data_IF_242198292670
#
_entry.id   IF_242198292670
#
_cell.length_a   1.000
_cell.length_b   1.000
_cell.length_c   1.000
_cell.angle_alpha   90.00
_cell.angle_beta   90.00
_cell.angle_gamma   90.00
#
_symmetry.space_group_name_H-M   'P 1'
#
loop_
_entity.id
_entity.type
_entity.pdbx_description
1 polymer ?
#
# COMPACT_ATOMS: atom_id res chain seq x y z
N UNK A 1 -14.06 -2.89 -0.88
CA UNK A 1 -13.29 -3.04 -2.46
C UNK A 1 -14.39 -3.30 -3.43
N UNK A 2 -13.87 -2.53 -4.17
CA UNK A 2 -14.80 -1.95 -6.25
C UNK A 2 -14.62 -0.69 -6.12
N UNK A 3 -13.79 0.74 -5.42
CA UNK A 3 -14.23 2.07 -5.90
C UNK A 3 -12.61 2.10 -7.19
N UNK A 4 -11.44 1.63 -6.50
CA UNK A 4 -10.36 1.79 -7.50
C UNK A 4 -10.60 0.98 -9.10
N UNK A 5 -9.70 1.46 -9.71
CA UNK A 5 -9.94 0.68 -11.56
C UNK A 5 -8.45 -0.08 -11.09
N UNK A 6 -7.73 -1.50 -11.05
CA UNK A 6 -6.73 -2.41 -10.73
C UNK A 6 -5.91 -2.14 -12.06
N UNK A 7 -6.65 -1.28 -13.40
CA UNK A 7 -5.14 -0.76 -14.43
C UNK A 7 -4.80 0.50 -13.81
N UNK A 8 -5.56 1.26 -13.28
CA UNK A 8 -5.06 3.00 -13.24
C UNK A 8 -4.84 3.26 -11.64
N UNK A 9 -4.96 2.25 -10.94
CA UNK A 9 -5.25 2.64 -9.41
C UNK A 9 -4.06 1.18 -8.93
N UNK A 10 -3.28 0.28 -9.21
CA UNK A 10 -2.50 0.02 -8.54
C UNK A 10 -1.42 -0.55 -9.51
N UNK A 11 0.00 -0.44 -9.25
CA UNK A 11 0.85 -0.57 -9.80
C UNK A 11 1.34 -1.83 -9.73
N UNK A 12 1.69 -2.27 -11.17
CA UNK A 12 2.24 -3.98 -11.00
C UNK A 12 3.39 -4.26 -10.45
N UNK A 13 4.27 -2.89 -10.37
CA UNK A 13 5.81 -3.35 -9.41
C UNK A 13 5.89 -2.55 -8.40
N UNK A 14 6.21 -3.30 -7.01
CA UNK A 14 6.75 -2.97 -5.97
C UNK A 14 7.84 -2.60 -5.60
N UNK A 15 8.72 -1.39 -5.63
CA UNK A 15 9.65 -1.31 -5.74
C UNK A 15 10.16 -1.70 -4.19
N UNK A 16 11.76 -2.32 -3.54
CA UNK A 16 12.10 -1.88 -2.14
C UNK A 16 13.59 -1.25 -1.99
N UNK A 17 13.69 -0.85 -1.07
CA UNK A 17 14.84 0.07 -0.39
C UNK A 17 15.93 -0.10 -1.47
N UNK A 18 16.28 -0.97 -1.81
CA UNK A 18 17.71 -1.10 -2.55
C UNK A 18 17.04 -0.63 -4.16
N UNK A 19 15.72 -0.15 -4.47
CA UNK A 19 15.80 0.40 -5.48
C UNK A 19 16.40 2.01 -5.48
N UNK A 20 17.45 2.19 -6.31
CA UNK A 20 17.71 3.86 -5.99
C UNK A 20 16.76 4.81 -7.09
N UNK A 21 15.72 4.12 -8.08
CA UNK A 21 14.72 5.01 -8.66
C UNK A 21 13.28 4.85 -8.44
N UNK A 22 13.56 4.33 -7.28
CA UNK A 22 12.33 4.30 -6.24
C UNK A 22 12.27 5.02 -5.23
N UNK A 23 13.92 5.96 -4.41
CA UNK A 23 14.23 6.86 -3.58
C UNK A 23 14.77 6.16 -2.53
N UNK A 24 15.10 4.78 -2.89
CA UNK A 24 16.12 4.21 -1.80
C UNK A 24 15.54 4.13 -0.54
N UNK A 25 14.03 3.38 -0.35
CA UNK A 25 13.23 3.40 0.71
C UNK A 25 12.38 2.61 1.19
N UNK A 26 11.50 1.82 2.03
CA UNK A 26 10.52 1.12 2.39
C UNK A 26 9.57 1.38 1.47
N UNK A 27 8.30 0.75 0.73
CA UNK A 27 7.16 1.15 0.00
C UNK A 27 6.36 0.18 0.63
N UNK A 28 4.90 0.99 0.80
CA UNK A 28 3.68 0.15 1.28
C UNK A 28 2.55 0.54 0.45
N UNK A 29 1.97 -0.62 -0.16
CA UNK A 29 0.73 -0.94 -1.31
C UNK A 29 0.22 -1.08 0.13
N UNK A 30 -1.06 -0.43 0.64
CA UNK A 30 -2.58 -0.59 1.04
C UNK A 30 -3.74 -0.78 0.32
N UNK A 31 -4.50 -2.28 0.65
CA UNK A 31 -5.86 -2.12 0.32
C UNK A 31 -6.28 -2.12 1.36
N UNK A 32 -7.66 -1.26 1.30
CA UNK A 32 -8.99 -0.86 1.85
C UNK A 32 -10.22 -1.71 1.45
N UNK A 33 -10.78 -2.46 2.39
CA UNK A 33 -12.26 -3.07 2.18
C UNK A 33 -13.22 -2.74 3.15
N UNK A 34 -14.65 -2.88 3.32
CA UNK A 34 -15.45 -2.55 3.85
C UNK A 34 -16.28 -4.24 4.35
N UNK A 35 -16.37 -4.02 5.38
CA UNK A 35 -17.70 -5.56 5.50
C UNK A 35 -18.34 -4.90 6.35
N UNK A 36 -19.72 -5.80 6.11
CA UNK A 36 -21.05 -5.68 6.87
C UNK A 36 -21.25 -6.60 7.50
N UNK A 37 -20.73 -8.20 7.49
CA UNK A 37 -20.42 -9.19 8.43
C UNK A 37 -18.61 -9.76 8.40
N UNK A 38 -18.40 -10.20 9.40
CA UNK A 38 -16.98 -10.57 9.46
C UNK A 38 -17.23 -11.79 10.61
N UNK A 39 -16.72 -12.85 10.02
CA UNK A 39 -16.34 -14.39 11.06
C UNK A 39 -15.68 -14.23 11.98
N UNK A 40 -15.97 -14.60 12.73
CA UNK A 40 -15.61 -14.63 14.27
C UNK A 40 -14.44 -16.25 14.70
N UNK A 41 -14.76 -17.26 13.51
CA UNK A 41 -14.20 -18.36 13.47
C UNK A 41 -14.11 -19.10 12.08
N UNK A 42 -13.09 -19.75 11.84
CA UNK A 42 -12.40 -20.27 10.41
C UNK A 42 -10.93 -19.24 10.03
N UNK A 43 -10.43 -19.66 9.13
CA UNK A 43 -8.83 -19.27 8.47
C UNK A 43 -9.97 -18.30 6.91
N UNK A 44 -9.33 -17.46 6.93
CA UNK A 44 -9.16 -16.73 5.50
C UNK A 44 -7.54 -16.78 4.89
N UNK A 45 -7.27 -16.04 3.89
CA UNK A 45 -6.31 -16.90 2.95
C UNK A 45 -6.20 -16.04 1.78
N UNK A 46 -5.59 -14.77 2.36
CA UNK A 46 -4.64 -13.99 1.74
C UNK A 46 -3.57 -14.79 0.65
N UNK A 47 -3.94 -14.41 -0.63
CA UNK A 47 -2.53 -14.99 -1.90
C UNK A 47 -1.64 -13.70 -2.29
N UNK A 48 -0.61 -13.75 -2.48
CA UNK A 48 0.48 -12.86 -3.54
C UNK A 48 1.06 -13.54 -4.43
N UNK A 49 0.33 -13.54 -5.96
CA UNK A 49 0.97 -13.71 -6.84
C UNK A 49 1.78 -13.12 -7.18
N UNK A 50 3.13 -13.76 -7.39
CA UNK A 50 3.97 -12.65 -8.16
C UNK A 50 4.34 -12.87 -9.83
N UNK A 51 4.39 -12.47 -10.56
CA UNK A 51 5.39 -12.72 -11.71
C UNK A 51 6.69 -13.07 -11.92
N UNK A 52 7.59 -12.10 -11.25
CA UNK A 52 8.98 -12.18 -11.01
C UNK A 52 9.13 -11.61 -8.94
N UNK A 53 10.55 -12.03 -8.38
CA UNK A 53 11.03 -11.06 -7.60
C UNK A 53 12.68 -11.16 -8.29
N UNK A 54 13.03 -9.45 -7.75
CA UNK A 54 14.55 -9.37 -7.96
C UNK A 54 15.16 -10.97 -7.42
N UNK A 55 16.02 -10.88 -9.02
CA UNK A 55 16.86 -12.44 -8.54
C UNK A 55 18.52 -12.07 -7.94
N UNK A 56 18.94 -10.84 -7.66
CA UNK A 56 19.91 -10.84 -7.00
C UNK A 56 19.57 -10.11 -5.98
N UNK A 57 18.89 -9.33 -5.53
CA UNK A 57 18.60 -8.37 -4.15
C UNK A 57 16.71 -9.12 -3.68
N UNK A 58 16.90 -10.52 -3.71
CA UNK A 58 15.51 -10.49 -3.63
C UNK A 58 14.91 -10.07 -2.18
N UNK A 59 13.24 -9.47 -2.26
CA UNK A 59 12.70 -9.11 -1.38
C UNK A 59 12.03 -9.28 -0.19
N UNK A 60 12.07 -8.21 0.86
CA UNK A 60 11.59 -9.63 2.44
C UNK A 60 10.62 -8.39 2.68
N UNK A 61 9.24 -8.76 2.56
CA UNK A 61 8.19 -8.21 2.65
C UNK A 61 7.07 -8.63 3.62
N UNK A 62 6.80 -7.18 4.54
CA UNK A 62 5.34 -7.39 5.59
C UNK A 62 4.35 -7.47 5.45
N UNK A 63 3.91 -8.37 5.47
CA UNK A 63 2.17 -8.32 5.38
C UNK A 63 1.40 -8.29 6.66
N UNK A 64 0.75 -7.10 6.82
CA UNK A 64 -0.34 -7.24 7.91
C UNK A 64 -1.87 -7.09 7.38
N UNK A 65 -2.55 -7.91 7.86
CA UNK A 65 -4.30 -8.00 8.01
C UNK A 65 -4.67 -7.29 9.31
N UNK A 66 -4.80 -6.21 9.32
CA UNK A 66 -5.75 -5.27 10.00
C UNK A 66 -3.97 -5.37 11.58
N UNK A 67 -4.30 -6.39 12.26
CA UNK A 67 -3.76 -6.30 13.69
C UNK A 67 -2.56 -7.49 13.32
N UNK A 68 -2.70 -8.11 12.63
CA UNK A 68 -2.42 -9.33 12.42
C UNK A 68 -1.02 -9.59 11.24
N UNK A 69 0.34 -9.72 11.40
CA UNK A 69 1.42 -9.09 10.86
C UNK A 69 2.52 -10.33 11.04
N UNK A 70 2.80 -10.61 9.34
CA UNK A 70 3.61 -11.84 8.99
C UNK A 70 5.27 -11.02 8.43
N UNK A 71 6.27 -11.71 8.46
CA UNK A 71 7.45 -11.38 7.62
C UNK A 71 7.87 -12.23 6.94
N UNK A 72 8.22 -12.05 5.37
CA UNK A 72 8.55 -13.06 4.27
C UNK A 72 9.71 -12.49 3.75
N UNK A 73 10.63 -13.88 3.77
CA UNK A 73 11.62 -13.35 2.65
C UNK A 73 11.35 -14.71 1.86
N UNK A 74 11.01 -13.41 0.42
CA UNK A 74 10.94 -13.88 -1.46
C UNK A 74 12.03 -14.94 -2.17
N UNK A 75 11.86 -15.45 -2.86
CA UNK A 75 12.82 -16.16 -3.18
C UNK A 75 13.34 -15.38 -4.34
N UNK A 76 14.70 -15.52 -4.77
CA UNK A 76 15.38 -15.02 -5.78
C UNK A 76 14.37 -15.96 -7.16
N UNK A 77 14.02 -14.86 -8.22
CA UNK A 77 13.95 -14.37 -9.47
C UNK A 77 14.61 -14.78 -10.49
N UNK A 78 13.85 -14.30 -11.94
CA UNK A 78 14.12 -14.43 -12.72
C UNK A 78 15.18 -13.70 -13.43
N UNK A 79 14.91 -12.05 -12.91
CA UNK A 79 15.49 -10.61 -13.68
C UNK A 79 15.12 -9.93 -14.47
N UNK A 80 15.63 -8.72 -14.69
CA UNK A 80 15.14 -7.30 -15.25
C UNK A 80 14.04 -7.67 -16.30
N UNK A 81 14.07 -8.68 -16.80
CA UNK A 81 13.72 -8.71 -18.69
C UNK A 81 12.05 -8.40 -18.38
N UNK A 82 11.68 -8.87 -17.03
CA UNK A 82 10.38 -9.20 -16.36
C UNK A 82 9.76 -7.84 -16.18
N UNK A 83 10.76 -7.18 -15.23
CA UNK A 83 10.85 -5.58 -15.32
C UNK A 83 10.32 -4.96 -16.42
N UNK A 84 11.10 -5.36 -17.77
CA UNK A 84 11.04 -4.42 -18.68
C UNK A 84 10.09 -5.02 -20.04
N UNK A 85 8.88 -5.22 -19.59
CA UNK A 85 7.86 -5.78 -20.30
C UNK A 85 8.17 -7.22 -20.59
N UNK A 86 8.82 -7.85 -20.93
CA UNK A 86 8.93 -9.19 -21.01
C UNK A 86 8.86 -9.95 -19.65
N UNK A 87 7.40 -10.40 -19.47
CA UNK A 87 6.34 -11.21 -18.12
C UNK A 87 6.75 -12.00 -17.95
N UNK A 88 6.84 -12.88 -19.47
CA UNK A 88 6.61 -14.53 -19.08
C UNK A 88 8.07 -14.59 -19.14
N UNK A 89 9.03 -13.84 -18.93
CA UNK A 89 10.80 -14.35 -18.58
C UNK A 89 10.80 -14.13 -17.05
N UNK A 90 9.59 -13.76 -16.46
CA UNK A 90 9.60 -13.74 -15.34
C UNK A 90 9.75 -15.65 -14.28
N UNK A 91 10.27 -15.25 -13.53
CA UNK A 91 10.25 -16.94 -12.27
C UNK A 91 8.89 -16.58 -11.14
N UNK A 92 7.81 -17.20 -11.52
CA UNK A 92 6.54 -17.17 -10.82
C UNK A 92 7.37 -17.55 -9.28
N UNK A 93 6.06 -16.92 -8.23
CA UNK A 93 6.32 -16.90 -6.74
C UNK A 93 4.83 -16.28 -6.11
N UNK A 94 3.98 -17.78 -5.87
CA UNK A 94 3.25 -17.38 -5.13
C UNK A 94 3.30 -17.38 -3.53
N UNK A 95 3.01 -16.27 -2.72
CA UNK A 95 2.88 -16.28 -1.20
C UNK A 95 1.47 -16.44 -0.94
N UNK A 96 1.33 -17.61 -0.01
CA UNK A 96 -0.14 -17.87 0.14
C UNK A 96 -0.06 -17.67 1.87
N UNK A 97 -0.85 -16.78 2.79
CA UNK A 97 -0.95 -16.52 4.05
C UNK A 97 -2.23 -16.56 4.64
N UNK A 98 -2.16 -17.81 5.35
CA UNK A 98 -3.40 -18.22 6.11
C UNK A 98 -3.41 -17.08 7.36
N UNK A 99 -4.31 -16.84 7.79
CA UNK A 99 -5.13 -15.88 8.86
C UNK A 99 -5.84 -16.30 9.48
N UNK A 100 -6.44 -16.33 10.83
CA UNK A 100 -7.83 -16.70 11.64
C UNK A 100 -8.76 -15.33 11.05
N UNK A 101 -9.82 -15.89 10.98
CA UNK A 101 -10.80 -14.93 10.40
C UNK A 101 -11.42 -13.95 11.40
N UNK A 102 -10.65 -13.83 12.91
CA UNK A 102 -11.00 -12.81 14.13
C UNK A 102 -9.73 -11.84 13.41
N UNK A 103 -9.18 -11.78 12.62
CA UNK A 103 -8.29 -10.56 11.88
C UNK A 103 -9.36 -9.75 11.22
N UNK A 104 -10.14 -10.46 10.55
CA UNK A 104 -10.98 -9.17 9.71
C UNK A 104 -12.15 -8.69 11.05
N UNK A 105 -12.67 -7.42 10.75
CA UNK A 105 -14.15 -6.81 11.68
C UNK A 105 -15.04 -6.21 10.65
N UNK A 106 -16.24 -5.93 11.58
CA UNK A 106 -16.76 -5.17 10.71
C UNK A 106 -17.07 -3.43 10.48
N UNK A 107 -17.14 -3.12 9.47
CA UNK A 107 -16.58 -1.86 8.95
C UNK A 107 -15.37 -2.24 8.41
N UNK A 108 -14.59 -0.96 7.83
CA UNK A 108 -13.17 -1.00 7.58
C UNK A 108 -12.07 -1.64 7.72
N UNK A 109 -11.63 -2.70 6.89
CA UNK A 109 -10.55 -3.37 6.92
C UNK A 109 -9.71 -3.03 6.13
N UNK A 110 -8.43 -3.33 6.70
CA UNK A 110 -6.56 -3.05 5.65
C UNK A 110 -5.72 -3.76 5.95
N UNK A 111 -5.31 -4.02 4.49
CA UNK A 111 -4.26 -4.91 4.20
C UNK A 111 -3.16 -4.00 4.06
N UNK A 112 -1.87 -4.24 4.79
CA UNK A 112 -0.66 -3.49 4.01
C UNK A 112 0.76 -4.66 3.77
N UNK A 113 1.10 -3.98 2.38
CA UNK A 113 2.39 -4.61 1.30
C UNK A 113 3.58 -3.92 1.67
N UNK A 114 4.58 -4.44 2.40
CA UNK A 114 5.44 -3.39 2.62
C UNK A 114 6.70 -4.26 1.92
N UNK A 115 7.49 -3.65 1.75
CA UNK A 115 8.88 -4.19 1.10
C UNK A 115 10.05 -3.35 2.55
N UNK A 116 10.23 -4.46 3.18
CA UNK A 116 10.69 -4.02 3.99
C UNK A 116 12.82 -3.90 3.82
N UNK A 117 12.88 -4.92 2.70
CA UNK A 117 14.71 -4.66 2.40
C UNK A 117 14.74 -5.90 0.93
N UNK A 118 15.71 -5.53 0.47
CA UNK A 118 15.85 -6.31 -1.19
C UNK A 118 15.39 -4.99 -2.06
N UNK A 119 15.17 -5.54 -3.65
CA UNK A 119 14.33 -4.97 -4.45
C UNK A 119 13.29 -4.99 -4.70
N UNK A 120 12.60 -4.91 -5.84
CA UNK A 120 11.23 -5.04 -6.86
C UNK A 120 10.49 -6.31 -6.82
N UNK A 121 9.30 -6.56 -6.31
CA UNK A 121 8.64 -7.68 -6.64
C UNK A 121 7.30 -6.91 -8.19
N UNK A 122 7.26 -7.88 -9.18
CA UNK A 122 6.00 -8.04 -9.85
C UNK A 122 5.01 -8.24 -9.76
N UNK A 123 3.89 -8.19 -9.59
CA UNK A 123 2.61 -8.42 -9.29
C UNK A 123 1.80 -9.10 -10.61
N UNK A 124 1.15 -10.65 -10.25
CA UNK A 124 0.48 -11.27 -11.20
C UNK A 124 -1.39 -10.83 -10.72
N UNK A 125 -1.45 -11.18 -9.22
CA UNK A 125 -2.43 -11.53 -8.48
C UNK A 125 -2.11 -10.87 -7.48
N UNK A 126 -3.37 -10.05 -6.68
CA UNK A 126 -3.70 -10.26 -5.45
C UNK A 126 -5.11 -10.70 -5.10
N UNK A 127 -5.32 -12.09 -3.92
CA UNK A 127 -6.67 -12.74 -3.96
C UNK A 127 -6.61 -12.86 -2.32
N UNK A 128 -7.94 -12.47 -1.65
CA UNK A 128 -8.66 -12.47 -0.36
C UNK A 128 -9.74 -13.58 -0.62
N UNK A 129 -9.70 -14.75 0.28
CA UNK A 129 -10.22 -15.55 0.36
C UNK A 129 -10.63 -15.68 1.77
N UNK A 130 -12.20 -15.74 1.80
CA UNK A 130 -12.40 -16.04 3.41
C UNK A 130 -13.45 -16.92 3.88
N UNK A 131 -13.95 -16.99 5.09
CA UNK A 131 -14.61 -17.78 5.33
C UNK A 131 -16.55 -18.12 4.85
N UNK A 132 -17.02 -18.87 4.79
CA UNK A 132 -18.47 -18.40 4.73
C UNK A 132 -18.91 -17.75 5.86
N UNK A 133 -19.52 -16.71 5.26
CA UNK A 133 -20.66 -15.56 6.08
C UNK A 133 -20.30 -14.29 6.27
N UNK A 134 -19.00 -14.13 5.57
CA UNK A 134 -18.54 -12.27 4.71
C UNK A 134 -19.38 -12.13 4.33
N UNK A 135 -19.47 -11.06 4.16
CA UNK A 135 -20.33 -9.80 3.16
C UNK A 135 -19.21 -8.51 3.11
N UNK A 136 -19.64 -8.50 2.09
CA UNK A 136 -18.83 -7.17 1.60
C UNK A 136 -19.89 -5.96 1.75
N UNK A 137 -18.93 -5.47 2.39
CA UNK A 137 -19.66 -3.52 2.62
C UNK A 137 -19.08 -2.33 2.08
N UNK A 138 -19.57 -0.61 2.25
CA UNK A 138 -19.56 0.31 2.14
C UNK A 138 -18.50 0.38 2.65
N UNK A 139 -17.34 1.00 2.44
CA UNK A 139 -15.77 1.95 3.04
C UNK A 139 -16.61 3.11 4.14
N UNK A 140 -16.51 3.31 4.94
CA UNK A 140 -17.03 4.53 5.95
C UNK A 140 -16.31 5.45 5.47
N UNK A 141 -16.66 6.66 5.07
CA UNK A 141 -15.82 8.02 5.40
C UNK A 141 -14.66 7.92 6.17
N UNK A 142 -13.66 8.10 5.75
CA UNK A 142 -12.74 8.86 6.45
C UNK A 142 -11.40 10.21 6.44
N UNK A 143 -11.24 10.65 6.79
CA UNK A 143 -9.94 11.24 6.81
C UNK A 143 -9.04 11.28 7.69
N UNK A 144 -7.63 10.88 7.55
CA UNK A 144 -6.41 10.72 8.47
C UNK A 144 -5.43 11.35 8.19
N UNK A 145 -5.01 12.25 8.98
CA UNK A 145 -3.35 12.71 8.98
C UNK A 145 -2.15 11.35 8.82
N UNK A 146 -1.58 10.69 7.84
CA UNK A 146 -0.94 9.71 8.30
C UNK A 146 0.65 9.91 8.54
N UNK A 147 1.01 10.94 7.54
CA UNK A 147 2.46 11.18 8.93
C UNK A 147 2.70 12.95 8.00
N UNK A 148 3.37 13.38 9.01
CA UNK A 148 4.01 14.73 8.94
C UNK A 148 5.55 14.56 8.87
N UNK A 149 6.54 15.18 7.60
CA UNK A 149 7.77 15.30 8.21
C UNK A 149 8.21 16.47 7.77
N UNK A 150 9.27 17.59 8.37
CA UNK A 150 10.03 18.34 7.74
C UNK A 150 10.85 17.96 6.85
N UNK A 151 11.26 18.71 5.51
CA UNK A 151 12.51 18.15 4.55
C UNK A 151 13.81 18.74 5.47
N UNK A 152 14.84 18.68 4.96
CA UNK A 152 16.14 18.52 5.64
C UNK A 152 16.51 19.86 5.20
N UNK A 153 16.22 20.83 4.60
CA UNK A 153 16.14 22.08 3.58
C UNK A 153 15.01 23.14 3.61
N UNK A 154 15.62 24.54 4.03
CA UNK A 154 14.93 25.57 3.63
C UNK A 154 14.65 26.24 2.12
N UNK A 155 13.23 26.74 2.19
CA UNK A 155 13.09 27.39 0.92
C UNK A 155 12.66 29.25 0.94
N UNK A 156 13.00 29.79 0.14
CA UNK A 156 12.82 31.31 0.40
C UNK A 156 11.74 31.46 -0.95
N UNK A 157 11.19 32.31 -0.55
CA UNK A 157 10.08 32.77 -1.43
C UNK A 157 10.36 34.26 -1.29
N UNK A 158 9.20 34.57 -2.58
CA UNK A 158 9.19 35.98 -3.16
C UNK A 158 9.30 37.15 -1.99
N UNK A 159 8.99 36.70 -0.66
CA UNK A 159 9.18 37.74 0.26
C UNK A 159 10.24 37.96 1.39
N UNK A 160 11.55 37.06 0.60
CA UNK A 160 12.87 37.07 1.24
C UNK A 160 12.38 36.13 2.51
N UNK A 161 11.30 35.84 3.17
CA UNK A 161 11.32 35.06 4.01
C UNK A 161 11.98 33.22 3.77
N UNK A 162 12.74 32.44 4.62
CA UNK A 162 12.72 31.21 4.58
C UNK A 162 11.52 30.29 5.36
N UNK A 163 11.13 29.02 4.66
CA UNK A 163 10.31 28.42 4.69
C UNK A 163 10.89 27.72 5.29
N UNK A 164 10.31 26.43 6.33
CA UNK A 164 10.47 24.79 6.40
C UNK A 164 9.52 23.97 5.61
N UNK A 165 9.59 23.37 4.83
CA UNK A 165 8.61 22.51 3.47
C UNK A 165 8.46 21.73 4.89
N UNK A 166 7.24 21.12 4.70
CA UNK A 166 6.62 19.74 5.35
C UNK A 166 6.08 19.36 4.32
N UNK A 167 5.93 17.99 4.02
CA UNK A 167 5.20 16.86 3.69
C UNK A 167 4.38 15.64 4.65
N UNK A 168 2.85 16.43 4.47
CA UNK A 168 2.13 15.88 4.78
C UNK A 168 1.20 14.39 4.16
N UNK A 169 1.07 13.61 4.46
CA UNK A 169 0.37 12.07 3.91
C UNK A 169 -1.04 12.14 4.36
N UNK A 170 -2.13 11.83 3.36
CA UNK A 170 -3.44 11.81 4.33
C UNK A 170 -4.03 10.72 3.49
N UNK A 171 -4.71 9.97 4.23
CA UNK A 171 -5.87 9.33 3.61
C UNK A 171 -6.90 9.34 3.44
N UNK A 172 -7.60 9.69 2.03
CA UNK A 172 -9.03 10.08 1.78
C UNK A 172 -9.94 8.85 1.43
N UNK A 173 -11.26 8.24 2.35
CA UNK A 173 -11.84 7.67 1.50
C UNK A 173 -13.68 8.08 1.54
N UNK A 174 -14.01 8.74 0.28
CA UNK A 174 -14.94 9.33 0.21
C UNK A 174 -14.97 10.27 -1.53
N UNK A 175 -15.93 10.88 -1.26
CA UNK A 175 -16.17 11.71 -2.42
C UNK A 175 -15.03 12.93 -2.18
N UNK A 176 -14.32 13.42 -3.12
CA UNK A 176 -13.72 14.91 -3.12
C UNK A 176 -13.83 16.16 -2.21
N UNK A 177 -13.08 16.03 -1.49
CA UNK A 177 -13.30 17.24 -0.35
C UNK A 177 -12.41 18.20 -0.58
N UNK A 178 -12.50 19.50 -0.52
CA UNK A 178 -11.28 20.04 -0.09
C UNK A 178 -11.09 19.89 1.97
N UNK A 179 -9.37 20.32 1.61
CA UNK A 179 -8.79 19.64 3.10
C UNK A 179 -8.04 21.48 3.27
N UNK A 180 -8.00 21.38 4.28
CA UNK A 180 -7.13 23.07 5.07
C UNK A 180 -6.54 22.26 5.13
N UNK A 181 -4.90 21.91 5.43
CA UNK A 181 -3.84 22.34 6.63
C UNK A 181 -3.39 23.51 7.37
N UNK A 182 -3.08 23.51 8.58
CA UNK A 182 -3.52 24.52 9.56
C UNK A 182 -1.78 24.41 10.00
N UNK A 183 -0.78 25.37 10.12
CA UNK A 183 0.37 25.07 10.86
C UNK A 183 0.51 26.57 11.32
N UNK A 184 0.69 26.26 12.80
CA UNK A 184 0.70 27.76 13.72
C UNK A 184 -0.06 28.63 13.29
N UNK A 185 -1.23 28.62 12.78
CA UNK A 185 -2.10 29.66 12.01
C UNK A 185 -1.71 30.13 10.98
N UNK A 186 -1.07 29.74 9.78
CA UNK A 186 -0.79 30.12 8.82
C UNK A 186 -2.04 28.64 8.06
N UNK A 187 -2.34 28.93 7.25
CA UNK A 187 -3.78 28.29 6.41
C UNK A 187 -2.85 27.93 4.96
N UNK A 188 -2.71 26.11 4.36
CA UNK A 188 -3.12 26.00 3.02
C UNK A 188 -4.23 25.48 3.18
N UNK A 189 -4.76 25.44 1.73
CA UNK A 189 -5.87 24.80 0.82
C UNK A 189 -5.71 24.03 0.29
N UNK A 190 -5.48 22.74 -0.14
CA UNK A 190 -5.66 21.54 -1.07
C UNK A 190 -7.08 21.04 -1.38
N UNK A 191 -7.27 20.67 -2.62
CA UNK A 191 -8.00 19.37 -2.85
C UNK A 191 -7.43 18.06 -2.49
N UNK A 192 -8.31 17.68 -1.65
CA UNK A 192 -7.69 15.88 -1.43
C UNK A 192 -8.93 15.18 -1.81
N UNK A 193 -8.21 14.51 -3.43
CA UNK A 193 -8.78 13.33 -3.89
C UNK A 193 -9.19 12.19 -3.23
N UNK A 194 -9.94 11.37 -3.74
CA UNK A 194 -10.10 9.43 -2.88
C UNK A 194 -8.36 9.19 -3.03
N UNK A 195 -8.41 8.18 -2.33
CA UNK A 195 -7.01 7.14 -2.05
C UNK A 195 -7.01 6.38 -3.64
N UNK A 196 -5.97 7.00 -4.48
CA UNK A 196 -5.72 5.93 -5.75
C UNK A 196 -5.04 4.86 -5.07
N UNK A 197 -5.12 3.47 -5.08
CA UNK A 197 -4.11 2.70 -4.54
C UNK A 197 -3.18 2.69 -5.63
#
# INVERSE_FOLDING_TARGET
AGQSDAKQDWSYIQPGPADAWAGSKSHTFTILFGLKAAPTTGKGKLVLDFVDTHSSRPPKMQIKINDVSSIHDLPRGAGDASAHGEPNKGREHRLVIDFPARALKVGTNEITITSLAGSWVLYDQVALTTPIGVKTGPLKPVNKLLNVHSQPFLVERKDGKLYQPVLASVLHIGRPVEATVVVNGSCTRRAVGPLRA
#
